data_IF_271616310983
#
_entry.id   IF_271616310983
#
_cell.length_a   1.000
_cell.length_b   1.000
_cell.length_c   1.000
_cell.angle_alpha   90.00
_cell.angle_beta   90.00
_cell.angle_gamma   90.00
#
_symmetry.space_group_name_H-M   'P 1'
#
loop_
_entity.id
_entity.type
_entity.pdbx_description
1 polymer ?
#
# COMPACT_ATOMS: atom_id res chain seq x y z
N UNK A 1 34.70 -3.78 15.77
CA UNK A 1 33.07 -4.26 16.17
C UNK A 1 32.85 -4.14 14.77
N UNK A 2 31.92 -4.92 13.76
CA UNK A 2 31.36 -4.43 12.59
C UNK A 2 30.33 -3.63 13.26
N UNK A 3 29.92 -2.58 12.68
CA UNK A 3 28.44 -1.97 12.89
C UNK A 3 27.94 -2.78 11.53
N UNK A 4 26.91 -3.34 12.05
CA UNK A 4 25.92 -4.42 10.78
C UNK A 4 24.98 -2.68 10.56
N UNK A 5 25.58 -2.31 9.40
CA UNK A 5 25.01 -1.28 9.25
C UNK A 5 23.22 -1.56 9.00
N UNK A 6 22.11 -1.24 9.65
CA UNK A 6 21.37 -1.58 9.99
C UNK A 6 20.37 -1.78 8.40
N UNK A 7 19.18 -2.57 7.95
CA UNK A 7 19.00 -3.33 6.72
C UNK A 7 18.29 -1.33 6.59
N UNK A 8 17.76 -1.07 5.38
CA UNK A 8 17.05 -0.18 4.72
C UNK A 8 15.39 -0.44 4.52
N UNK A 9 14.56 -0.17 5.72
CA UNK A 9 13.42 -0.40 5.36
C UNK A 9 12.45 0.91 4.62
N UNK A 10 11.95 0.96 3.71
CA UNK A 10 10.85 1.58 3.45
C UNK A 10 9.32 1.79 3.27
N UNK A 11 8.53 2.59 3.48
CA UNK A 11 6.96 2.27 3.45
C UNK A 11 6.63 2.26 2.15
N UNK A 12 5.36 1.59 1.83
CA UNK A 12 4.82 1.62 0.48
C UNK A 12 4.64 3.21 -0.23
N UNK A 13 4.70 4.25 0.49
CA UNK A 13 4.82 5.59 0.20
C UNK A 13 5.79 5.76 -0.74
N UNK A 14 6.73 5.20 -0.53
CA UNK A 14 7.94 5.28 -1.57
C UNK A 14 8.29 5.04 -3.14
N UNK A 15 7.61 4.13 -3.33
CA UNK A 15 7.01 3.87 -4.56
C UNK A 15 6.24 4.65 -5.42
N UNK A 16 5.76 5.80 -4.72
CA UNK A 16 4.83 6.42 -5.09
C UNK A 16 5.38 8.14 -5.54
N UNK A 17 6.75 8.46 -4.74
CA UNK A 17 7.27 9.35 -4.83
C UNK A 17 8.11 9.56 -5.35
N UNK A 18 9.05 10.67 -6.01
CA UNK A 18 10.11 11.01 -6.38
C UNK A 18 11.44 10.24 -6.40
N UNK A 19 12.59 9.69 -6.42
CA UNK A 19 13.10 8.70 -5.81
C UNK A 19 14.80 10.06 -5.37
N UNK A 20 13.99 11.40 -5.44
CA UNK A 20 15.20 12.37 -4.97
C UNK A 20 14.73 12.91 -4.04
N UNK A 21 13.43 12.59 -3.33
CA UNK A 21 12.71 12.68 -1.91
C UNK A 21 13.20 11.31 -1.26
N UNK A 22 13.63 10.40 -1.85
CA UNK A 22 14.21 9.09 -1.30
C UNK A 22 15.78 9.90 -1.07
N UNK A 23 16.64 10.12 -2.01
CA UNK A 23 17.78 10.57 -1.50
C UNK A 23 18.00 11.64 -0.25
N UNK A 24 16.97 12.67 -0.33
CA UNK A 24 16.90 13.51 0.50
C UNK A 24 16.93 12.99 2.18
N UNK A 25 15.77 12.28 2.24
CA UNK A 25 15.41 11.75 3.70
C UNK A 25 16.93 10.72 3.87
N UNK A 26 17.24 10.48 3.05
CA UNK A 26 18.42 9.36 3.74
C UNK A 26 20.05 9.65 3.52
N UNK A 27 20.52 11.29 2.98
CA UNK A 27 21.52 11.59 2.72
C UNK A 27 21.89 12.32 3.98
N UNK A 28 23.12 11.74 4.36
CA UNK A 28 23.32 12.44 5.97
C UNK A 28 23.27 14.19 5.50
N UNK A 29 23.99 14.46 4.79
CA UNK A 29 24.80 15.93 4.44
C UNK A 29 23.54 16.48 4.21
N UNK A 30 21.89 15.85 3.39
CA UNK A 30 21.04 16.94 3.39
C UNK A 30 20.32 16.70 4.85
N UNK A 31 20.26 18.03 4.77
CA UNK A 31 19.04 18.67 6.16
C UNK A 31 18.05 18.26 6.22
N UNK A 32 17.37 17.76 6.67
CA UNK A 32 15.72 17.08 6.89
C UNK A 32 14.64 17.98 7.10
N UNK A 33 13.95 18.15 6.31
CA UNK A 33 13.11 19.60 6.35
C UNK A 33 11.72 18.93 6.86
N UNK A 34 11.94 19.75 8.06
CA UNK A 34 10.51 19.69 8.56
C UNK A 34 9.33 19.94 7.73
N UNK A 35 8.31 18.60 7.41
CA UNK A 35 7.28 19.10 6.75
C UNK A 35 5.95 19.75 7.78
N UNK A 36 5.72 20.95 7.36
CA UNK A 36 4.54 21.50 7.88
C UNK A 36 3.63 21.64 6.63
N UNK A 37 2.26 21.01 7.07
CA UNK A 37 1.09 21.00 5.96
C UNK A 37 0.73 22.52 5.83
N UNK A 38 -0.15 22.78 5.02
CA UNK A 38 -1.00 23.91 4.93
C UNK A 38 -2.29 24.10 5.76
N UNK A 39 -3.34 24.57 6.47
CA UNK A 39 -4.16 24.41 7.01
C UNK A 39 -5.18 23.47 6.48
N UNK A 40 -5.04 23.63 4.77
CA UNK A 40 -6.04 23.04 3.76
C UNK A 40 -6.03 21.32 3.46
N UNK A 41 -4.11 21.65 3.88
CA UNK A 41 -3.77 20.21 3.78
C UNK A 41 -4.14 19.33 4.77
N UNK A 42 -3.65 19.79 6.01
CA UNK A 42 -4.49 19.36 7.47
C UNK A 42 -5.65 18.90 7.16
N UNK A 43 -6.66 19.86 7.17
CA UNK A 43 -7.66 19.41 7.21
C UNK A 43 -8.20 17.98 6.30
N UNK A 44 -7.31 18.14 5.10
CA UNK A 44 -7.65 16.74 3.75
C UNK A 44 -7.04 15.46 5.01
N UNK A 45 -6.44 16.12 5.48
CA UNK A 45 -5.50 14.18 6.90
C UNK A 45 -6.68 14.05 7.65
N UNK A 46 -7.28 15.25 7.74
CA UNK A 46 -8.16 15.16 9.52
C UNK A 46 -9.36 14.58 8.66
N UNK A 47 -9.68 14.90 7.61
CA UNK A 47 -10.81 13.98 7.17
C UNK A 47 -10.73 12.44 6.68
N UNK A 48 -9.46 12.17 6.13
CA UNK A 48 -8.57 11.03 5.71
C UNK A 48 -8.87 10.17 7.00
N UNK A 49 -8.58 10.42 8.30
CA UNK A 49 -8.27 9.71 9.62
C UNK A 49 -9.71 9.29 9.96
N UNK A 50 -10.57 10.59 9.98
CA UNK A 50 -11.91 10.35 10.57
C UNK A 50 -12.67 9.68 9.48
N UNK A 51 -12.48 9.28 8.44
CA UNK A 51 -13.35 8.14 7.16
C UNK A 51 -12.35 7.37 7.78
N UNK A 52 -11.70 7.02 7.93
CA UNK A 52 -10.65 5.54 8.57
C UNK A 52 -11.41 5.06 9.42
N UNK A 53 -11.51 5.88 10.36
CA UNK A 53 -12.22 5.70 12.12
C UNK A 53 -13.87 5.26 11.81
N UNK A 54 -14.62 5.64 10.87
CA UNK A 54 -16.00 5.46 10.39
C UNK A 54 -15.90 3.59 9.68
N UNK A 55 -14.88 3.95 8.77
CA UNK A 55 -15.04 2.23 8.12
C UNK A 55 -14.43 1.52 9.45
N UNK A 56 -13.60 1.07 9.99
CA UNK A 56 -13.31 0.54 10.90
C UNK A 56 -14.63 0.27 11.85
N UNK A 57 -15.40 1.48 12.68
CA UNK A 57 -16.81 1.11 13.27
C UNK A 57 -17.45 0.20 12.93
N UNK A 58 -17.81 0.37 11.59
CA UNK A 58 -18.53 -0.30 10.72
C UNK A 58 -18.38 -1.60 10.57
N UNK A 59 -16.96 -2.01 9.74
CA UNK A 59 -16.55 -3.36 9.76
C UNK A 59 -16.41 -4.11 11.18
N UNK A 60 -16.45 -3.41 12.22
CA UNK A 60 -16.07 -4.30 13.40
C UNK A 60 -17.92 -4.21 13.86
N UNK A 61 -18.70 -3.52 13.81
CA UNK A 61 -19.91 -3.64 13.76
C UNK A 61 -20.54 -4.93 13.13
N UNK A 62 -20.11 -4.99 11.82
CA UNK A 62 -20.38 -6.04 11.09
C UNK A 62 -20.31 -7.38 11.08
N UNK A 63 -18.72 -7.50 11.69
CA UNK A 63 -18.27 -8.72 12.11
C UNK A 63 -17.85 -9.30 13.42
N UNK A 64 -18.80 -9.04 14.54
CA UNK A 64 -18.87 -9.07 15.97
C UNK A 64 -17.85 -10.01 16.07
N UNK A 65 -17.16 -10.04 17.13
CA UNK A 65 -16.16 -11.17 17.38
C UNK A 65 -15.21 -11.62 16.85
N UNK A 66 -15.88 -11.44 15.29
CA UNK A 66 -14.40 -12.08 14.63
C UNK A 66 -13.49 -11.31 13.84
N UNK A 67 -13.62 -9.89 14.05
CA UNK A 67 -12.75 -9.18 13.22
C UNK A 67 -11.72 -8.29 14.48
N UNK A 68 -10.45 -8.93 14.47
CA UNK A 68 -9.53 -8.23 14.82
C UNK A 68 -9.10 -6.95 15.03
N UNK A 69 -9.71 -6.23 16.03
CA UNK A 69 -8.65 -4.82 15.75
C UNK A 69 -7.11 -5.01 16.39
N UNK A 70 -6.15 -4.51 15.80
CA UNK A 70 -4.68 -4.24 16.13
C UNK A 70 -4.75 -3.29 17.12
N UNK A 71 -4.24 -3.08 18.03
CA UNK A 71 -3.75 -1.48 19.07
C UNK A 71 -3.59 -0.49 18.81
N UNK A 72 -3.55 0.49 18.14
CA UNK A 72 -3.04 1.70 17.79
C UNK A 72 -1.80 2.45 18.81
N UNK A 73 -2.39 1.82 19.69
CA UNK A 73 -0.93 2.19 20.54
C UNK A 73 -0.24 1.32 20.99
N UNK A 74 -0.08 0.09 20.74
CA UNK A 74 1.38 -1.01 20.90
C UNK A 74 2.05 -0.11 19.69
N UNK A 75 3.35 -0.34 20.60
CA UNK A 75 4.49 -0.55 19.48
C UNK A 75 4.76 -1.37 18.38
N UNK A 76 5.29 -1.03 17.35
CA UNK A 76 5.94 -1.65 16.50
C UNK A 76 5.88 -3.24 16.55
N UNK A 77 6.57 -3.89 17.30
CA UNK A 77 7.09 -5.08 17.51
C UNK A 77 5.77 -5.50 18.32
N UNK A 78 5.42 -5.56 18.63
CA UNK A 78 3.54 -5.88 19.96
C UNK A 78 2.62 -5.66 18.55
N UNK A 79 2.67 -5.35 17.96
CA UNK A 79 1.44 -4.67 16.63
C UNK A 79 1.68 -5.87 15.49
N UNK A 80 3.13 -6.41 15.24
CA UNK A 80 3.38 -6.86 14.86
C UNK A 80 2.84 -8.35 15.48
N UNK A 81 3.25 -8.94 16.00
CA UNK A 81 2.94 -10.06 17.09
C UNK A 81 1.76 -9.99 17.27
N UNK A 82 0.74 -9.23 17.68
CA UNK A 82 -1.22 -9.30 17.37
C UNK A 82 -1.28 -9.56 16.11
N UNK A 83 -0.59 -9.03 15.01
CA UNK A 83 -1.40 -9.31 13.43
C UNK A 83 -0.67 -10.58 13.44
N UNK A 84 0.47 -10.88 13.33
CA UNK A 84 1.11 -12.88 13.19
C UNK A 84 -0.11 -13.32 13.80
N UNK A 85 -0.11 -13.18 15.39
CA UNK A 85 -1.36 -13.96 15.98
C UNK A 85 -2.62 -14.13 15.22
N UNK A 86 -3.24 -12.80 14.94
CA UNK A 86 -4.84 -12.98 14.38
C UNK A 86 -4.40 -13.61 12.85
N UNK A 87 -3.68 -14.07 12.21
CA UNK A 87 -3.33 -14.20 10.71
C UNK A 87 -2.96 -15.75 11.00
N UNK A 88 -2.32 -15.90 11.60
CA UNK A 88 -1.87 -17.48 12.43
C UNK A 88 -3.27 -18.40 12.84
N UNK A 89 -4.08 -17.50 13.42
CA UNK A 89 -5.77 -17.84 14.25
C UNK A 89 -6.53 -17.78 13.56
N UNK A 90 -6.31 -17.72 11.76
CA UNK A 90 -7.35 -17.35 10.53
C UNK A 90 -8.63 -16.73 10.66
N UNK A 91 -8.10 -15.42 11.67
CA UNK A 91 -8.88 -14.31 12.02
C UNK A 91 -9.92 -13.55 10.34
N UNK A 92 -11.01 -13.87 10.28
CA UNK A 92 -11.41 -13.39 9.01
C UNK A 92 -11.17 -12.33 8.27
N UNK A 93 -10.83 -10.87 9.59
CA UNK A 93 -10.58 -9.48 9.39
C UNK A 93 -9.72 -9.12 10.25
N UNK A 94 -8.84 -8.67 9.52
CA UNK A 94 -7.50 -7.99 10.79
C UNK A 94 -7.77 -6.51 10.23
N UNK A 95 -8.02 -5.34 11.62
CA UNK A 95 -7.58 -4.12 11.08
C UNK A 95 -6.53 -3.58 12.03
N UNK A 96 -6.04 -2.62 11.26
CA UNK A 96 -5.12 -1.67 11.87
C UNK A 96 -3.71 -2.74 11.61
N UNK A 97 -3.16 -3.93 11.20
CA UNK A 97 -2.43 -4.36 11.37
C UNK A 97 -0.68 -3.81 10.82
N UNK A 98 -0.08 -4.60 11.23
CA UNK A 98 1.64 -4.30 11.21
C UNK A 98 2.31 -5.50 10.73
N UNK A 99 2.58 -5.41 9.62
CA UNK A 99 3.04 -6.76 9.11
C UNK A 99 4.87 -7.54 9.00
N UNK A 100 5.46 -8.34 9.66
CA UNK A 100 6.79 -7.60 10.13
C UNK A 100 7.26 -7.68 8.86
N UNK A 101 8.52 -7.04 8.91
CA UNK A 101 9.80 -6.33 8.04
C UNK A 101 10.54 -7.54 7.32
N UNK A 102 10.21 -6.71 6.11
CA UNK A 102 11.07 -7.75 4.95
C UNK A 102 12.24 -6.95 4.70
N UNK A 103 13.07 -7.44 5.68
CA UNK A 103 14.42 -6.94 5.31
C UNK A 103 14.89 -7.04 4.16
N UNK A 104 14.67 -8.38 3.53
CA UNK A 104 15.08 -8.39 2.42
C UNK A 104 14.45 -7.69 0.79
N UNK A 105 13.58 -7.02 0.82
CA UNK A 105 13.19 -6.56 -0.03
C UNK A 105 12.93 -5.24 0.52
N UNK A 106 13.29 -4.71 2.02
CA UNK A 106 13.44 -2.86 2.44
C UNK A 106 12.07 -2.91 2.76
N UNK A 107 11.07 -3.62 2.97
CA UNK A 107 10.02 -3.32 3.35
C UNK A 107 9.25 -3.30 4.96
N UNK A 108 9.09 -2.29 5.27
CA UNK A 108 8.13 -2.43 6.41
C UNK A 108 6.59 -1.68 6.07
N UNK A 109 5.69 -1.68 7.13
CA UNK A 109 4.16 -1.53 6.47
C UNK A 109 3.12 -1.71 7.88
N UNK A 110 2.07 -0.94 7.54
CA UNK A 110 1.24 -1.00 8.42
C UNK A 110 -0.71 -0.90 7.07
N UNK A 111 -1.14 -2.18 7.05
CA UNK A 111 -2.35 -2.43 5.78
C UNK A 111 -3.34 -1.96 7.11
N UNK A 112 -4.36 -1.07 6.50
CA UNK A 112 -4.99 -0.63 7.01
C UNK A 112 -5.91 -1.55 7.20
N UNK A 113 -6.46 -2.77 6.37
CA UNK A 113 -7.20 -4.22 6.71
C UNK A 113 -6.61 -5.45 5.87
N UNK A 114 -6.82 -6.74 6.76
CA UNK A 114 -6.32 -7.97 5.92
C UNK A 114 -7.28 -8.96 5.92
N UNK A 115 -8.05 -8.78 4.91
CA UNK A 115 -8.73 -9.97 4.91
C UNK A 115 -8.68 -11.34 4.46
N UNK A 116 -9.63 -12.13 5.19
CA UNK A 116 -8.63 -13.68 4.74
C UNK A 116 -9.52 -14.29 3.76
N UNK A 117 -8.67 -15.17 2.68
CA UNK A 117 -8.79 -15.54 1.86
C UNK A 117 -8.23 -17.27 1.72
N UNK A 118 -9.17 -17.98 0.99
CA UNK A 118 -8.31 -19.20 0.61
C UNK A 118 -6.57 -19.49 0.51
N UNK A 119 -6.23 -19.85 1.50
CA UNK A 119 -4.23 -20.13 1.55
C UNK A 119 -3.52 -18.72 1.73
N UNK A 120 -4.52 -17.50 2.31
CA UNK A 120 -3.57 -16.81 2.78
C UNK A 120 -4.73 -15.41 3.54
N UNK A 121 -4.58 -14.29 3.33
CA UNK A 121 -4.49 -12.80 3.37
C UNK A 121 -4.67 -11.62 2.07
N UNK A 122 -5.04 -10.77 1.88
CA UNK A 122 -5.13 -10.13 0.95
C UNK A 122 -5.36 -8.37 1.82
N UNK A 123 -4.32 -7.58 0.97
CA UNK A 123 -4.76 -6.81 1.70
C UNK A 123 -5.39 -5.39 1.03
N UNK A 124 -6.22 -4.65 2.26
CA UNK A 124 -6.58 -3.30 1.82
C UNK A 124 -6.46 -2.09 2.38
N UNK A 125 -6.94 -1.11 1.83
CA UNK A 125 -6.55 -0.05 2.05
C UNK A 125 -8.09 0.94 2.50
N UNK A 126 -8.11 1.57 3.61
CA UNK A 126 -8.71 2.86 3.41
C UNK A 126 -8.22 4.28 2.91
N UNK A 127 -9.37 4.49 2.04
CA UNK A 127 -9.15 5.86 1.05
C UNK A 127 -10.11 7.26 1.12
N UNK A 128 -9.80 8.04 1.73
CA UNK A 128 -10.87 9.21 1.67
C UNK A 128 -11.22 9.48 0.19
N UNK A 129 -11.09 9.03 -0.94
CA UNK A 129 -11.57 9.69 -1.94
C UNK A 129 -12.28 8.13 -2.99
N UNK A 130 -12.48 8.61 -4.24
CA UNK A 130 -13.86 7.90 -4.97
C UNK A 130 -13.14 6.58 -5.58
N UNK A 131 -13.44 5.64 -5.62
CA UNK A 131 -12.70 4.38 -5.91
C UNK A 131 -13.06 3.87 -7.57
N UNK A 132 -13.77 4.27 -8.03
CA UNK A 132 -14.76 3.77 -9.18
C UNK A 132 -15.68 5.01 -10.04
N UNK A 133 -15.60 4.65 -10.93
CA UNK A 133 -16.20 5.67 -12.21
C UNK A 133 -17.37 5.10 -12.91
N UNK A 134 -18.34 5.43 -13.56
CA UNK A 134 -19.25 5.17 -14.61
C UNK A 134 -18.38 4.63 -15.99
N UNK A 135 -19.02 3.62 -16.18
CA UNK A 135 -18.22 2.85 -17.45
C UNK A 135 -19.57 2.40 -18.15
N UNK A 136 -18.99 2.20 -20.19
CA UNK A 136 -20.12 1.01 -20.43
C UNK A 136 -19.94 -0.02 -20.82
N UNK A 137 -18.43 -0.90 -20.80
CA UNK A 137 -18.06 -1.83 -20.99
C UNK A 137 -17.24 -2.28 -20.35
N UNK A 138 -17.04 -1.76 -19.03
CA UNK A 138 -16.17 -2.31 -17.78
C UNK A 138 -17.21 -3.13 -16.46
N UNK A 139 -16.30 -3.71 -15.97
CA UNK A 139 -16.98 -4.66 -14.93
C UNK A 139 -16.03 -4.62 -13.71
N UNK A 140 -16.30 -3.84 -12.43
CA UNK A 140 -15.45 -4.01 -11.39
C UNK A 140 -15.62 -5.00 -10.29
N UNK A 141 -14.81 -6.02 -9.61
CA UNK A 141 -14.83 -6.56 -8.94
C UNK A 141 -14.74 -5.95 -7.18
N UNK A 142 -16.10 -6.54 -6.70
CA UNK A 142 -15.92 -5.62 -5.53
C UNK A 142 -16.75 -6.95 -4.50
N UNK A 143 -16.48 -6.18 -3.20
CA UNK A 143 -17.32 -7.39 -2.00
C UNK A 143 -17.87 -6.29 -1.10
N UNK A 144 -19.04 -6.88 -0.07
CA UNK A 144 -19.45 -6.20 0.59
C UNK A 144 -18.77 -5.87 1.81
N UNK A 145 -18.97 -4.88 2.61
CA UNK A 145 -18.09 -5.03 4.04
C UNK A 145 -18.75 -6.16 4.94
N UNK A 146 -20.09 -6.69 4.66
CA UNK A 146 -20.55 -7.90 5.55
C UNK A 146 -19.60 -9.52 4.85
N UNK A 147 -19.46 -9.27 3.98
CA UNK A 147 -18.77 -10.78 3.37
C UNK A 147 -17.38 -10.05 2.33
N UNK A 148 -16.15 -9.85 3.14
CA UNK A 148 -15.37 -9.27 2.00
C UNK A 148 -14.55 -10.39 1.30
N UNK A 149 -14.36 -11.07 1.82
CA UNK A 149 -13.89 -12.21 0.83
C UNK A 149 -14.93 -12.73 -0.20
N UNK A 150 -16.21 -12.52 -0.53
CA UNK A 150 -17.30 -12.99 -1.13
C UNK A 150 -17.84 -12.01 -2.29
N UNK A 151 -16.97 -12.36 -3.33
CA UNK A 151 -17.03 -10.98 -4.89
C UNK A 151 -17.95 -11.42 -5.75
N UNK A 152 -18.59 -10.58 -6.13
CA UNK A 152 -19.12 -10.30 -7.83
C UNK A 152 -18.29 -8.96 -8.48
N UNK A 153 -19.32 -9.14 -10.05
CA UNK A 153 -18.84 -8.72 -10.87
C UNK A 153 -19.91 -7.09 -11.15
N UNK A 154 -19.43 -6.00 -10.41
CA UNK A 154 -20.35 -4.77 -10.56
C UNK A 154 -20.35 -4.26 -12.06
N UNK A 155 -21.11 -4.63 -12.88
CA UNK A 155 -21.58 -3.70 -13.81
C UNK A 155 -21.47 -2.30 -14.35
N UNK A 156 -20.88 -1.95 -15.55
CA UNK A 156 -20.95 -0.32 -15.66
C UNK A 156 -20.10 0.13 -15.13
N UNK A 157 -18.99 -0.30 -14.52
CA UNK A 157 -17.91 0.80 -13.43
C UNK A 157 -16.43 0.67 -14.02
N UNK A 158 -15.95 1.15 -14.04
CA UNK A 158 -13.90 1.62 -14.10
C UNK A 158 -13.36 1.90 -12.83
N UNK A 159 -12.31 1.43 -13.02
CA UNK A 159 -11.51 1.93 -11.44
C UNK A 159 -10.88 3.70 -11.98
N UNK A 160 -11.25 4.20 -10.86
CA UNK A 160 -11.00 5.68 -10.50
C UNK A 160 -9.15 6.17 -11.37
N UNK A 161 -9.29 7.53 -11.26
CA UNK A 161 -7.91 7.92 -11.56
C UNK A 161 -6.80 7.18 -10.24
N UNK A 162 -7.18 7.52 -9.37
CA UNK A 162 -6.57 6.96 -8.24
C UNK A 162 -6.10 5.37 -7.78
N UNK A 163 -6.81 4.66 -8.77
CA UNK A 163 -6.03 3.05 -8.56
C UNK A 163 -4.98 2.39 -8.65
N UNK A 164 -4.48 3.17 -9.88
CA UNK A 164 -2.28 3.30 -9.72
C UNK A 164 -1.92 3.26 -8.21
N UNK A 165 -2.15 4.37 -8.23
CA UNK A 165 -1.29 4.91 -6.81
C UNK A 165 -1.68 4.13 -5.91
N UNK A 166 -3.29 3.49 -5.41
CA UNK A 166 -3.41 2.96 -4.36
C UNK A 166 -3.17 1.48 -4.33
N UNK A 167 -2.92 1.25 -5.58
CA UNK A 167 -2.35 -0.46 -6.23
C UNK A 167 -1.13 -0.60 -6.19
N UNK A 168 -0.18 0.35 -5.89
CA UNK A 168 1.53 0.73 -5.40
C UNK A 168 1.43 0.71 -4.31
N UNK A 169 0.54 1.09 -3.25
CA UNK A 169 0.83 0.59 -2.01
C UNK A 169 0.08 -0.59 -1.71
N UNK A 170 -1.01 -1.43 -2.33
CA UNK A 170 -1.26 -2.71 -2.06
C UNK A 170 -0.56 -3.75 -2.40
N UNK A 171 0.24 -3.27 -3.87
CA UNK A 171 1.32 -4.36 -3.95
C UNK A 171 2.84 -4.44 -3.66
N UNK A 172 2.70 -3.40 -2.15
CA UNK A 172 3.77 -3.22 -1.34
C UNK A 172 3.55 -3.94 -0.08
N UNK A 173 2.27 -4.27 0.25
CA UNK A 173 1.18 -5.23 1.20
C UNK A 173 1.73 -6.38 0.66
N UNK A 174 1.54 -6.34 -0.42
CA UNK A 174 1.14 -8.22 -1.04
C UNK A 174 2.74 -8.40 -1.30
N UNK A 175 3.57 -8.06 -1.35
CA UNK A 175 5.22 -8.59 -1.08
C UNK A 175 5.70 -8.74 -0.02
N UNK A 176 5.42 -7.93 1.39
CA UNK A 176 5.07 -8.22 2.72
C UNK A 176 4.80 -9.41 3.19
N UNK A 177 3.51 -9.40 2.85
CA UNK A 177 2.20 -10.90 3.03
C UNK A 177 3.46 -11.85 2.65
N UNK A 178 3.66 -12.14 1.38
CA UNK A 178 4.60 -12.91 0.40
C UNK A 178 5.52 -13.37 1.31
N UNK A 179 6.39 -12.62 1.79
CA UNK A 179 7.47 -12.42 2.73
C UNK A 179 7.70 -13.24 4.27
N UNK A 180 6.25 -12.74 4.55
CA UNK A 180 5.78 -13.39 5.81
C UNK A 180 5.05 -15.03 5.62
N UNK A 181 4.97 -15.07 4.27
CA UNK A 181 4.28 -16.49 4.15
C UNK A 181 2.71 -16.52 4.08
N UNK A 182 2.06 -15.06 4.31
CA UNK A 182 0.46 -15.27 4.47
C UNK A 182 0.22 -15.06 3.10
N UNK A 183 0.59 -14.40 1.97
CA UNK A 183 0.32 -14.40 1.09
C UNK A 183 -0.53 -15.66 0.24
N UNK A 184 -1.96 -15.46 0.22
CA UNK A 184 -3.00 -16.53 -1.07
C UNK A 184 -1.52 -16.53 -2.08
N UNK A 185 -1.70 -18.04 -3.08
CA UNK A 185 -0.99 -18.57 -4.18
C UNK A 185 -1.26 -17.34 -5.32
N UNK A 186 -0.47 -18.20 -6.31
CA UNK A 186 -0.09 -17.23 -7.29
C UNK A 186 -1.20 -16.67 -8.29
N UNK A 187 -2.26 -17.22 -7.77
CA UNK A 187 -3.79 -17.14 -9.06
C UNK A 187 -4.59 -16.03 -9.02
N UNK A 188 -4.45 -15.18 -7.98
CA UNK A 188 -4.95 -14.15 -7.77
C UNK A 188 -4.63 -13.18 -6.70
N UNK A 189 -3.38 -12.47 -7.39
CA UNK A 189 -2.70 -11.43 -6.68
C UNK A 189 -3.52 -10.08 -6.36
N UNK A 190 -4.11 -9.96 -5.27
CA UNK A 190 -5.62 -9.02 -5.58
C UNK A 190 -5.60 -7.92 -4.00
N UNK A 191 -5.97 -6.74 -4.34
CA UNK A 191 -5.95 -5.77 -3.25
C UNK A 191 -6.43 -4.60 -3.28
N UNK A 192 -7.31 -4.74 -2.13
CA UNK A 192 -8.59 -3.61 -2.59
C UNK A 192 -8.30 -2.28 -1.34
N UNK A 193 -9.67 -1.46 -2.15
CA UNK A 193 -9.64 0.05 -1.46
C UNK A 193 -11.23 0.04 -1.06
N UNK A 194 -11.34 0.25 0.09
CA UNK A 194 -12.64 0.98 0.73
C UNK A 194 -12.52 2.20 0.15
N UNK A 195 -13.24 3.35 -0.88
CA UNK A 195 -13.36 4.23 -0.95
C UNK A 195 -14.62 5.50 -0.51
N UNK A 196 -14.55 6.03 -1.27
CA UNK A 196 -16.01 6.63 -0.47
C UNK A 196 -17.13 6.43 -1.67
N UNK A 197 -17.00 5.46 -2.75
CA UNK A 197 -17.73 4.75 -3.60
C UNK A 197 -19.05 3.83 -2.88
N UNK A 198 -19.82 3.93 -2.94
CA UNK A 198 -21.11 3.11 -2.53
C UNK A 198 -21.88 2.47 -3.90
N UNK A 199 -22.01 1.22 -3.70
CA UNK A 199 -22.58 0.37 -4.24
C UNK A 199 -23.77 -0.53 -4.12
N UNK A 200 -24.73 -1.17 -4.80
CA UNK A 200 -26.04 -1.96 -4.38
C UNK A 200 -25.38 -3.23 -4.76
N UNK A 201 -26.01 -4.23 -3.70
CA UNK A 201 -25.33 -5.77 -4.37
C UNK A 201 -27.03 -5.77 -4.71
N UNK A 202 -26.88 -6.79 -5.94
CA UNK A 202 -27.93 -6.96 -6.29
C UNK A 202 -29.54 -6.79 -5.67
N UNK A 203 -30.38 -6.04 -5.54
CA UNK A 203 -31.53 -6.02 -4.09
C UNK A 203 -31.25 -5.67 -3.06
N UNK A 204 -30.11 -5.03 -2.70
CA UNK A 204 -29.94 -3.91 -1.52
C UNK A 204 -30.09 -2.58 -1.48
N UNK A 205 -29.15 -1.94 -0.40
CA UNK A 205 -28.97 -0.28 -0.16
C UNK A 205 -27.88 -0.30 -0.77
N UNK A 206 -27.34 0.61 -1.64
CA UNK A 206 -26.04 1.46 -1.69
C UNK A 206 -25.54 1.55 -0.50
N UNK A 207 -24.34 0.44 -0.56
CA UNK A 207 -23.45 0.95 0.97
C UNK A 207 -22.10 0.61 0.28
N UNK A 208 -21.24 0.98 1.04
CA UNK A 208 -19.71 0.86 0.92
C UNK A 208 -19.47 -0.75 0.70
N UNK A 209 -18.14 -0.14 -0.17
CA UNK A 209 -17.59 -1.25 -0.83
C UNK A 209 -16.28 -1.84 -0.70
N UNK A 210 -15.33 -3.21 -0.91
CA UNK A 210 -14.30 -2.81 -1.04
C UNK A 210 -14.04 -3.27 -3.02
N UNK A 211 -13.25 -2.22 -3.52
CA UNK A 211 -12.98 -2.39 -4.62
C UNK A 211 -12.00 -2.99 -4.44
N UNK A 212 -11.80 -4.45 -5.66
CA UNK A 212 -10.74 -4.98 -6.24
C UNK A 212 -9.96 -4.41 -6.92
N UNK A 213 -8.22 -4.82 -7.04
CA UNK A 213 -7.70 -4.23 -8.13
C UNK A 213 -6.91 -5.73 -8.46
N UNK A 214 -6.71 -6.51 -9.90
CA UNK A 214 -5.47 -7.16 -10.13
C UNK A 214 -4.87 -6.23 -10.15
N UNK A 215 -3.47 -6.81 -9.27
CA UNK A 215 -2.22 -6.26 -9.65
C UNK A 215 -1.16 -6.58 -10.33
N UNK A 216 -1.45 -7.63 -10.75
CA UNK A 216 -0.61 -8.52 -11.94
C UNK A 216 -1.27 -8.16 -13.61
N UNK A 217 -2.38 -7.71 -13.50
CA UNK A 217 -2.73 -6.84 -15.15
C UNK A 217 -2.19 -5.88 -15.14
N UNK A 218 -1.51 -6.56 -16.62
CA UNK A 218 -0.91 -5.55 -17.38
C UNK A 218 -1.81 -3.99 -17.77
N UNK A 219 -1.89 -3.06 -17.42
CA UNK A 219 -2.82 -2.16 -18.13
C UNK A 219 -2.20 -1.02 -18.58
N UNK A 220 -0.67 -0.55 -18.01
CA UNK A 220 0.03 0.52 -18.02
C UNK A 220 0.90 0.70 -18.93
N UNK A 221 0.96 1.46 -19.98
CA UNK A 221 2.06 1.23 -20.82
C UNK A 221 3.31 2.37 -20.03
N UNK A 222 4.39 1.74 -20.04
CA UNK A 222 5.81 2.28 -19.50
C UNK A 222 6.73 2.64 -20.58
N UNK A 223 7.76 3.84 -20.67
CA UNK A 223 8.41 3.09 -21.15
C UNK A 223 9.87 2.68 -20.80
N UNK A 224 10.36 2.07 -21.27
CA UNK A 224 11.40 1.23 -21.32
C UNK A 224 12.71 1.65 -22.64
N UNK A 225 13.65 2.24 -22.14
CA UNK A 225 15.25 2.59 -22.84
C UNK A 225 15.32 1.59 -24.32
N UNK A 226 15.06 0.22 -23.85
CA UNK A 226 15.66 -1.30 -24.47
C UNK A 226 14.48 -1.83 -25.34
N UNK A 227 13.38 -1.37 -24.97
CA UNK A 227 11.97 -1.97 -25.63
C UNK A 227 11.09 -0.86 -25.99
N UNK A 228 11.23 0.28 -26.33
CA UNK A 228 9.98 1.29 -26.13
C UNK A 228 9.10 1.55 -25.31
N UNK A 229 7.72 1.39 -25.80
CA UNK A 229 6.70 1.34 -24.54
C UNK A 229 6.48 -0.10 -24.36
N UNK A 230 6.59 -1.06 -23.55
CA UNK A 230 5.68 -1.99 -22.51
C UNK A 230 4.96 -2.08 -21.42
N UNK A 231 3.44 -2.55 -21.68
CA UNK A 231 2.54 -2.73 -20.34
C UNK A 231 3.38 -3.21 -19.59
N UNK A 232 3.08 -2.75 -18.42
CA UNK A 232 3.31 -3.07 -17.00
C UNK A 232 2.08 -3.34 -16.24
N UNK A 233 2.07 -4.15 -14.86
CA UNK A 233 0.89 -4.67 -14.17
C UNK A 233 1.61 -3.30 -13.11
N UNK A 234 0.42 -3.23 -12.11
CA UNK A 234 1.30 -2.20 -10.50
C UNK A 234 2.25 -3.43 -9.94
N UNK A 235 2.28 -4.92 -10.08
CA UNK A 235 3.47 -5.56 -9.24
C UNK A 235 4.66 -4.99 -10.14
N UNK A 236 5.21 -5.71 -11.10
CA UNK A 236 6.20 -4.50 -12.05
C UNK A 236 6.48 -3.90 -11.97
N UNK A 237 5.49 -2.61 -11.63
CA UNK A 237 5.99 -1.22 -11.25
C UNK A 237 6.35 -0.88 -10.27
N UNK A 238 5.56 -1.71 -8.81
CA UNK A 238 5.97 -1.57 -7.62
C UNK A 238 7.54 -1.90 -7.41
N UNK A 239 7.94 -3.72 -8.43
CA UNK A 239 8.96 -4.06 -7.46
C UNK A 239 10.10 -3.21 -8.17
N UNK A 240 10.23 -2.77 -9.35
CA UNK A 240 11.11 -1.56 -10.34
C UNK A 240 10.79 -0.55 -9.31
N UNK A 241 9.84 0.19 -8.82
CA UNK A 241 10.49 1.61 -8.10
C UNK A 241 10.42 1.25 -6.63
N UNK A 242 9.90 0.47 -5.83
CA UNK A 242 10.54 0.22 -4.48
C UNK A 242 12.08 -0.17 -4.50
N UNK A 243 12.42 -1.07 -5.02
CA UNK A 243 13.85 -1.95 -5.56
C UNK A 243 14.84 -0.79 -6.06
N UNK A 244 14.25 0.53 -6.76
CA UNK A 244 15.05 1.07 -7.14
C UNK A 244 15.65 2.26 -6.07
N UNK A 245 14.28 2.53 -5.23
CA UNK A 245 14.49 3.68 -3.92
C UNK A 245 15.56 2.88 -2.86
N UNK A 246 15.21 1.66 -2.55
CA UNK A 246 16.05 1.06 -1.97
C UNK A 246 17.55 1.04 -1.79
N UNK A 247 17.59 0.50 -3.22
CA UNK A 247 19.20 0.76 -3.64
C UNK A 247 19.43 2.72 -3.95
N UNK A 248 18.47 3.52 -3.75
CA UNK A 248 19.20 4.88 -3.34
C UNK A 248 19.17 5.32 -2.02
N UNK A 249 18.43 5.19 -1.31
CA UNK A 249 18.68 4.91 0.33
C UNK A 249 19.67 4.56 0.97
N UNK A 250 20.27 3.05 0.09
CA UNK A 250 21.67 2.08 1.24
C UNK A 250 22.77 3.21 -0.15
N UNK A 251 22.63 3.39 -0.91
CA UNK A 251 23.99 4.45 -1.30
C UNK A 251 24.12 5.16 -1.02
N UNK A 252 22.35 6.85 -0.35
CA UNK A 252 22.93 7.79 0.33
C UNK A 252 23.53 7.58 1.51
N UNK A 253 22.98 6.53 2.56
CA UNK A 253 23.71 6.57 4.08
C UNK A 253 25.28 6.60 3.60
N UNK A 254 25.66 6.56 2.43
CA UNK A 254 27.31 6.33 2.86
C UNK A 254 27.68 7.37 2.31
N UNK A 255 27.09 8.88 1.87
CA UNK A 255 27.84 9.61 1.44
C UNK A 255 27.78 10.47 2.68
N UNK A 256 28.70 11.10 3.08
CA UNK A 256 29.33 11.38 4.36
C UNK A 256 30.28 12.39 3.95
N UNK A 257 30.41 13.16 2.11
CA UNK A 257 31.67 14.20 2.66
C UNK A 257 33.07 13.68 2.05
N UNK A 258 33.29 12.65 2.20
CA UNK A 258 34.48 11.84 1.86
C UNK A 258 34.75 11.29 0.04
N UNK A 259 36.06 11.39 0.18
CA UNK A 259 36.56 11.35 -1.37
C UNK A 259 36.50 9.73 -1.78
N UNK A 260 36.16 8.83 -0.91
CA UNK A 260 35.48 7.62 -0.95
C UNK A 260 34.22 7.15 -0.95
N UNK A 261 33.36 8.19 -1.06
CA UNK A 261 31.89 7.88 -1.33
C UNK A 261 31.50 7.98 -2.29
N UNK A 262 30.53 6.65 -2.63
CA UNK A 262 29.92 6.57 -3.82
C UNK A 262 28.96 7.67 -4.46
N UNK A 263 28.94 7.41 -5.89
CA UNK A 263 28.36 8.57 -6.86
C UNK A 263 26.82 8.71 -6.51
N UNK A 264 26.15 9.79 -5.98
CA UNK A 264 24.39 9.58 -5.75
C UNK A 264 24.02 8.64 -7.10
N UNK A 265 22.58 7.76 -7.04
CA UNK A 265 22.25 7.14 -7.96
C UNK A 265 20.89 8.22 -8.30
N UNK A 266 20.83 9.16 -8.11
CA UNK A 266 19.96 10.27 -8.48
C UNK A 266 20.43 11.82 -8.11
N UNK A 267 20.50 12.51 -9.13
CA UNK A 267 21.06 14.52 -8.74
C UNK A 267 19.62 15.02 -8.83
N UNK A 268 19.06 15.89 -8.30
CA UNK A 268 18.30 16.83 -8.28
C UNK A 268 18.54 17.40 -9.60
N UNK A 269 17.67 17.63 -11.17
CA UNK A 269 17.76 18.13 -11.56
C UNK A 269 17.29 19.80 -11.36
N UNK A 270 18.27 20.60 -10.87
CA UNK A 270 17.72 21.94 -10.94
C UNK A 270 17.02 22.47 -12.21
N UNK A 271 16.25 23.33 -11.94
CA UNK A 271 15.34 24.52 -13.33
C UNK A 271 16.37 25.63 -12.69
N UNK A 272 17.08 26.80 -13.82
CA UNK A 272 17.27 27.86 -13.74
C UNK A 272 16.11 28.72 -13.42
N UNK A 273 16.26 28.99 -11.99
CA UNK A 273 15.39 29.88 -12.00
C UNK A 273 15.29 31.32 -12.88
#
# INVERSE_FOLDING_TARGET
MNDVQKPVLLGGYAAKKCPVRTHNDFAPLVPRLVWEPSEEMQADLDAGRRFEEEVFAELLRLHPGSAVLVDPALRKDDAIGQTVAAMQSGAPLILGGWLPDDEAGGRTGKPDVLVKVDGGYLPADVKHHKTVDAAKKTSMRVSSLTRPAVWWDAPGLTASTHHFQDGLQLAHYMRMLQACGFRPGDDQPLGAVIGTSQLAEPGGEPALVFVWYDLSRKTRPTFSRSRGKVKRSVLESYDHEHGFRVKVAATDLRITGSTADPDPLVVPIGQKE
#
